data_IF_244626990389
#
_entry.id   IF_244626990389
#
_cell.length_a   1.000
_cell.length_b   1.000
_cell.length_c   1.000
_cell.angle_alpha   90.00
_cell.angle_beta   90.00
_cell.angle_gamma   90.00
#
_symmetry.space_group_name_H-M   'P 1'
#
loop_
_entity.id
_entity.type
_entity.pdbx_description
1 polymer ?
#
# COMPACT_ATOMS: atom_id res chain seq x y z
N UNK A 1 9.07 0.86 8.11
CA UNK A 1 8.28 0.71 9.54
C UNK A 1 8.61 0.70 10.69
N UNK A 2 9.18 -0.08 11.31
CA UNK A 2 9.63 -0.23 12.60
C UNK A 2 9.78 1.06 13.64
N UNK A 3 10.99 2.13 12.64
CA UNK A 3 11.38 3.37 13.25
C UNK A 3 9.90 4.02 13.69
N UNK A 4 8.63 3.62 12.44
CA UNK A 4 7.36 4.83 12.39
C UNK A 4 6.53 4.39 13.41
N UNK A 5 7.09 2.99 13.69
CA UNK A 5 5.89 2.22 15.11
C UNK A 5 6.53 2.84 16.32
N UNK A 6 7.47 2.49 16.65
CA UNK A 6 7.92 3.52 17.62
C UNK A 6 7.92 4.88 18.06
N UNK A 7 7.91 5.53 17.12
CA UNK A 7 7.16 7.04 16.89
C UNK A 7 5.82 7.43 17.48
N UNK A 8 4.84 6.42 16.57
CA UNK A 8 3.73 6.30 16.82
C UNK A 8 3.21 6.17 18.31
N UNK A 9 4.27 4.69 18.74
CA UNK A 9 3.59 4.03 20.00
C UNK A 9 4.30 5.87 21.55
N UNK A 10 5.64 5.85 20.90
CA UNK A 10 5.86 7.46 21.64
C UNK A 10 5.13 8.20 21.72
N UNK A 11 4.29 8.98 20.60
CA UNK A 11 3.41 9.81 20.40
C UNK A 11 2.07 9.78 21.25
N UNK A 12 1.56 8.52 21.17
CA UNK A 12 0.58 8.28 21.43
C UNK A 12 0.57 6.87 22.71
N UNK A 13 1.24 6.84 23.72
CA UNK A 13 1.68 5.93 24.48
C UNK A 13 -0.29 5.11 25.15
N UNK A 14 -0.98 5.50 25.15
CA UNK A 14 -2.16 5.00 25.87
C UNK A 14 -2.93 4.29 24.12
N UNK A 15 -2.04 4.67 23.07
CA UNK A 15 -3.02 3.42 21.79
C UNK A 15 -2.01 2.51 21.24
N UNK A 16 -2.06 1.30 21.56
CA UNK A 16 -1.69 0.19 20.74
C UNK A 16 -1.84 0.65 19.16
N UNK A 17 -0.58 0.05 19.07
CA UNK A 17 0.02 0.08 17.03
C UNK A 17 -0.13 -1.13 16.45
N UNK A 18 -1.32 -1.43 16.08
CA UNK A 18 -0.98 -2.71 15.01
C UNK A 18 -0.22 -2.10 13.63
N UNK A 19 0.40 -2.96 13.48
CA UNK A 19 1.21 -3.24 12.17
C UNK A 19 0.96 -3.98 11.45
N UNK A 20 0.26 -4.23 10.11
CA UNK A 20 0.12 -5.20 8.94
C UNK A 20 0.37 -4.84 7.81
N UNK A 21 0.14 -5.81 6.39
CA UNK A 21 0.35 -5.62 5.23
C UNK A 21 -0.69 -5.77 4.75
N UNK A 22 -0.41 -5.64 3.21
CA UNK A 22 -1.42 -6.21 1.90
C UNK A 22 -1.02 -6.63 0.83
N UNK A 23 -1.09 -7.49 -0.40
CA UNK A 23 -2.15 -9.00 0.10
C UNK A 23 -1.40 -9.11 1.36
N UNK A 24 -2.27 -9.55 1.67
CA UNK A 24 -1.65 -10.52 3.34
C UNK A 24 -2.23 -9.75 4.98
N UNK A 25 -1.63 -10.03 5.96
CA UNK A 25 -2.51 -9.58 7.11
C UNK A 25 -3.26 -10.42 8.14
N UNK A 26 -4.10 -11.44 6.84
CA UNK A 26 -4.96 -12.51 7.80
C UNK A 26 -4.42 -13.88 7.33
N UNK A 27 -4.98 -14.73 7.70
CA UNK A 27 -4.64 -16.34 7.22
C UNK A 27 -5.57 -16.54 5.90
N UNK A 28 -6.01 -16.68 5.38
CA UNK A 28 -6.74 -16.21 3.98
C UNK A 28 -6.15 -15.61 3.38
N UNK A 29 -5.65 -14.02 3.75
CA UNK A 29 -4.82 -13.23 2.85
C UNK A 29 -3.38 -13.80 3.14
N UNK A 30 -2.41 -14.01 3.78
CA UNK A 30 -1.18 -15.09 3.13
C UNK A 30 -1.61 -16.23 2.75
N UNK A 31 -2.94 -16.75 2.48
CA UNK A 31 -2.98 -17.90 1.19
C UNK A 31 -3.33 -16.87 0.02
N UNK A 32 -3.95 -16.17 -0.36
CA UNK A 32 -4.21 -15.41 -1.85
C UNK A 32 -2.65 -14.55 -2.03
N UNK A 33 -1.99 -13.88 -1.03
CA UNK A 33 -0.81 -13.56 -1.24
C UNK A 33 0.18 -14.65 -1.86
N UNK A 34 0.16 -16.19 -1.45
CA UNK A 34 0.91 -16.73 -1.99
C UNK A 34 0.28 -16.96 -3.60
N UNK A 35 -0.42 -17.14 -3.93
CA UNK A 35 -1.28 -17.50 -5.07
C UNK A 35 -0.57 -16.22 -5.78
N UNK A 36 -1.28 -14.65 -5.40
CA UNK A 36 -1.03 -13.76 -6.43
C UNK A 36 0.65 -13.57 -6.70
N UNK A 37 1.90 -13.89 -5.81
CA UNK A 37 3.10 -13.59 -6.30
C UNK A 37 3.75 -14.53 -7.11
N UNK A 38 2.93 -16.13 -6.70
CA UNK A 38 3.29 -17.51 -7.62
C UNK A 38 2.69 -17.92 -8.65
N UNK A 39 1.43 -17.64 -8.78
CA UNK A 39 0.72 -18.18 -9.96
C UNK A 39 0.12 -17.34 -10.92
N UNK A 40 0.67 -17.55 -12.46
CA UNK A 40 0.13 -16.78 -13.51
C UNK A 40 -1.96 -17.00 -13.24
N UNK A 41 -2.07 -15.68 -14.03
CA UNK A 41 -3.62 -15.49 -14.27
C UNK A 41 -3.69 -14.24 -14.53
N UNK A 42 -4.46 -14.55 -14.87
CA UNK A 42 -5.40 -12.97 -15.84
C UNK A 42 -5.31 -11.57 -14.90
N UNK A 43 -5.18 -10.85 -15.45
CA UNK A 43 -5.28 -9.12 -14.72
C UNK A 43 -6.63 -8.99 -14.04
N UNK A 44 -7.53 -9.16 -14.35
CA UNK A 44 -8.81 -9.12 -13.77
C UNK A 44 -8.82 -10.28 -12.42
N UNK A 45 -8.67 -11.55 -12.91
CA UNK A 45 -8.38 -12.09 -11.62
C UNK A 45 -7.66 -11.69 -10.32
N UNK A 46 -6.55 -11.23 -10.94
CA UNK A 46 -5.45 -10.59 -9.87
C UNK A 46 -6.01 -9.61 -9.10
N UNK A 47 -6.58 -8.82 -9.81
CA UNK A 47 -7.54 -7.74 -9.26
C UNK A 47 -8.34 -8.01 -8.06
N UNK A 48 -9.09 -8.84 -8.66
CA UNK A 48 -10.30 -9.51 -7.89
C UNK A 48 -9.89 -10.10 -6.35
N UNK A 49 -8.86 -11.37 -6.40
CA UNK A 49 -8.01 -11.43 -5.74
C UNK A 49 -7.22 -10.68 -4.37
N UNK A 50 -6.34 -9.43 -5.10
CA UNK A 50 -6.15 -8.34 -4.39
C UNK A 50 -6.93 -7.57 -3.48
N UNK A 51 -8.61 -7.63 -4.14
CA UNK A 51 -9.67 -6.75 -3.24
C UNK A 51 -10.24 -7.95 -2.18
N UNK A 52 -10.30 -9.47 -2.71
CA UNK A 52 -10.82 -9.98 -1.97
C UNK A 52 -9.93 -10.25 -0.73
N UNK A 53 -8.54 -10.37 -0.53
CA UNK A 53 -7.66 -10.31 0.41
C UNK A 53 -7.99 -8.90 1.35
N UNK A 54 -7.72 -8.01 0.42
CA UNK A 54 -8.46 -6.77 1.34
C UNK A 54 -9.21 -6.80 1.87
N UNK A 55 -10.53 -7.12 1.77
CA UNK A 55 -11.90 -7.42 2.32
C UNK A 55 -11.71 -8.07 3.80
N UNK A 56 -11.42 -9.23 3.38
CA UNK A 56 -10.84 -9.82 4.91
C UNK A 56 -10.13 -9.54 5.80
N UNK A 57 -8.83 -8.83 5.06
CA UNK A 57 -7.99 -7.96 6.08
C UNK A 57 -8.72 -6.98 6.50
N UNK A 58 -9.72 -5.51 6.32
CA UNK A 58 -10.63 -4.91 6.53
C UNK A 58 -11.13 -5.69 7.80
N UNK A 59 -12.10 -6.74 7.37
CA UNK A 59 -12.92 -7.45 8.34
C UNK A 59 -12.17 -7.73 9.61
N UNK A 60 -11.21 -8.43 9.30
CA UNK A 60 -10.76 -9.15 10.54
C UNK A 60 -9.43 -8.37 11.48
N UNK A 61 -8.99 -7.48 10.76
CA UNK A 61 -7.43 -6.62 11.67
C UNK A 61 -8.24 -5.12 12.10
N UNK A 62 -8.32 -4.74 10.05
CA UNK A 62 -8.47 -2.83 10.24
C UNK A 62 -9.47 -2.86 10.93
N UNK A 63 -10.93 -2.64 10.93
CA UNK A 63 -12.30 -2.41 11.29
C UNK A 63 -11.73 -2.37 13.02
N UNK A 64 -11.61 -3.82 13.51
CA UNK A 64 -11.45 -4.43 14.63
C UNK A 64 -10.51 -3.04 15.50
N UNK A 65 -9.37 -3.18 14.91
CA UNK A 65 -8.49 -2.55 15.63
C UNK A 65 -8.33 -0.97 15.93
N UNK A 66 -9.43 -0.02 14.42
CA UNK A 66 -9.85 1.08 14.42
C UNK A 66 -11.09 1.09 15.42
N UNK A 67 -11.69 0.03 15.84
CA UNK A 67 -12.88 0.16 16.82
C UNK A 67 -12.07 0.14 18.02
N UNK A 68 -11.53 -0.42 18.42
CA UNK A 68 -10.98 -0.37 19.55
C UNK A 68 -9.55 0.93 19.80
N UNK A 69 -9.99 1.71 19.00
CA UNK A 69 -8.90 2.96 19.57
C UNK A 69 -7.40 2.74 19.17
N UNK A 70 -7.40 1.57 18.45
CA UNK A 70 -5.76 1.64 18.29
C UNK A 70 -5.59 2.34 16.78
N UNK A 71 -3.93 2.31 16.72
CA UNK A 71 -3.51 3.05 15.50
C UNK A 71 -2.78 1.45 14.16
N UNK A 72 -3.60 1.99 13.46
CA UNK A 72 -3.00 0.74 12.07
C UNK A 72 -2.32 1.21 11.57
N UNK A 73 -0.81 0.59 11.13
CA UNK A 73 0.04 0.77 10.13
C UNK A 73 0.19 -0.03 9.17
N UNK A 74 -0.23 -0.02 7.37
CA UNK A 74 -0.08 -1.10 6.89
C UNK A 74 0.36 -0.85 5.63
N UNK A 75 1.91 -1.91 5.78
CA UNK A 75 2.47 -2.08 4.16
C UNK A 75 1.40 -1.92 2.74
N UNK A 76 1.51 -1.14 2.36
CA UNK A 76 0.17 -1.12 1.10
C UNK A 76 -1.07 -0.99 1.94
N UNK A 77 -1.65 -0.45 0.72
CA UNK A 77 -3.04 -0.44 0.92
C UNK A 77 -3.74 -0.31 -0.56
N UNK A 78 -5.25 0.29 -0.95
CA UNK A 78 -5.45 0.66 -2.05
C UNK A 78 -5.01 1.21 -3.26
N UNK A 79 -4.43 2.02 -2.77
CA UNK A 79 -3.27 2.89 -3.84
C UNK A 79 -2.31 1.96 -4.23
N UNK A 80 -1.68 0.85 -4.32
CA UNK A 80 -0.96 -0.03 -4.77
C UNK A 80 -1.72 -1.02 -5.53
N UNK A 81 -3.21 -1.39 -5.41
CA UNK A 81 -3.88 -2.10 -6.13
C UNK A 81 -3.96 -1.16 -7.49
N UNK A 82 -4.06 0.27 -7.49
CA UNK A 82 -3.99 1.37 -8.42
C UNK A 82 -2.97 1.46 -9.19
N UNK A 83 -1.66 1.43 -8.81
CA UNK A 83 0.03 1.82 -9.06
C UNK A 83 -0.08 0.29 -9.95
N UNK A 84 -0.65 -0.68 -9.51
CA UNK A 84 0.16 -2.13 -10.48
C UNK A 84 -0.88 -2.91 -11.23
N UNK A 85 -1.96 -2.74 -10.88
CA UNK A 85 -3.13 -3.38 -11.39
C UNK A 85 -3.49 -2.48 -12.69
N UNK A 86 -3.87 -0.78 -11.93
CA UNK A 86 -3.97 0.05 -13.31
C UNK A 86 -2.99 1.04 -13.81
N UNK A 87 -2.11 1.37 -13.47
CA UNK A 87 -0.85 2.18 -14.20
C UNK A 87 -0.01 1.48 -14.81
N UNK A 88 0.66 0.11 -13.99
CA UNK A 88 1.30 -0.68 -14.67
C UNK A 88 1.07 -1.48 -15.52
N UNK A 89 -0.09 -2.15 -15.31
CA UNK A 89 -0.63 -3.45 -15.72
C UNK A 89 -2.19 -2.77 -16.96
N UNK A 90 -2.30 -1.41 -16.84
CA UNK A 90 -3.35 -0.69 -17.32
C UNK A 90 -4.77 -1.46 -17.29
N UNK A 91 -5.30 -2.19 -16.41
CA UNK A 91 -6.59 -2.85 -15.97
C UNK A 91 -7.36 -1.67 -15.66
N UNK A 92 -8.53 -1.16 -16.51
CA UNK A 92 -9.42 0.49 -16.24
C UNK A 92 -9.44 0.79 -14.52
N UNK A 93 -8.98 1.92 -14.36
CA UNK A 93 -9.56 2.73 -13.47
C UNK A 93 -10.72 2.67 -12.64
N UNK A 94 -11.91 2.69 -13.77
CA UNK A 94 -13.26 2.65 -13.31
C UNK A 94 -13.79 1.23 -12.56
N UNK A 95 -12.86 0.06 -13.64
CA UNK A 95 -13.23 -1.58 -12.48
C UNK A 95 -12.38 -0.88 -10.76
N UNK A 96 -11.38 -0.38 -10.86
CA UNK A 96 -10.57 -0.92 -9.47
C UNK A 96 -11.29 0.66 -8.81
N UNK A 97 -12.07 1.56 -9.75
CA UNK A 97 -12.99 2.45 -8.52
C UNK A 97 -14.25 1.39 -8.42
N UNK A 98 -14.83 0.81 -8.69
CA UNK A 98 -15.76 -0.27 -8.62
C UNK A 98 -15.66 -0.82 -7.29
N UNK A 99 -14.53 -1.69 -7.57
CA UNK A 99 -14.00 -2.64 -6.84
C UNK A 99 -13.60 -1.53 -5.32
N UNK A 100 -12.96 -0.64 -4.80
CA UNK A 100 -12.81 0.17 -4.09
C UNK A 100 -13.85 0.41 -3.21
N UNK A 101 -15.10 1.02 -3.88
CA UNK A 101 -16.20 1.40 -3.36
C UNK A 101 -17.06 0.53 -2.95
N UNK A 102 -16.63 -0.97 -3.30
CA UNK A 102 -17.60 -1.80 -2.87
C UNK A 102 -17.17 -2.85 -1.60
N UNK A 103 -15.49 -3.01 -1.61
CA UNK A 103 -14.80 -3.55 -0.74
C UNK A 103 -14.44 -2.51 0.33
N UNK A 104 -14.49 -1.16 0.57
CA UNK A 104 -14.34 -0.30 1.20
C UNK A 104 -14.84 0.53 1.81
N UNK A 105 -16.17 0.68 0.59
CA UNK A 105 -17.56 1.21 0.90
C UNK A 105 -18.16 1.05 2.85
N UNK A 106 -18.34 2.55 3.41
CA UNK A 106 -19.22 2.34 4.54
C UNK A 106 -20.69 2.75 4.63
N UNK A 107 -21.01 2.40 5.56
CA UNK A 107 -22.86 2.61 5.59
C UNK A 107 -23.28 4.07 5.48
N UNK A 108 -22.53 5.36 6.01
CA UNK A 108 -22.36 6.46 5.67
C UNK A 108 -22.06 7.05 3.76
N UNK A 109 -22.19 6.10 3.21
CA UNK A 109 -21.83 5.95 1.93
C UNK A 109 -20.20 6.66 1.80
N UNK A 110 -19.00 6.96 2.79
CA UNK A 110 -17.95 7.28 2.70
C UNK A 110 -16.76 5.66 2.76
N UNK A 111 -15.48 6.17 2.22
CA UNK A 111 -14.50 5.08 1.72
C UNK A 111 -13.92 4.60 2.80
N UNK A 112 -13.73 3.45 3.62
CA UNK A 112 -12.47 3.72 4.39
C UNK A 112 -11.08 3.69 3.45
N UNK A 113 -10.50 4.76 4.00
CA UNK A 113 -9.25 5.41 3.72
C UNK A 113 -8.24 5.70 4.68
N UNK A 114 -6.58 5.35 4.53
CA UNK A 114 -6.18 5.82 5.40
C UNK A 114 -6.50 7.21 5.91
N UNK A 115 -5.88 7.89 6.80
CA UNK A 115 -5.91 9.23 7.53
C UNK A 115 -4.02 10.00 6.83
N UNK A 116 -3.56 9.04 6.58
CA UNK A 116 -2.34 9.49 6.16
C UNK A 116 -2.07 8.25 5.42
N UNK A 117 -1.21 8.90 4.29
CA UNK A 117 -0.34 7.62 3.20
C UNK A 117 1.39 7.92 2.95
N UNK A 118 2.30 7.83 3.62
CA UNK A 118 3.06 8.07 3.67
C UNK A 118 3.76 7.77 1.75
N UNK A 119 4.04 8.16 0.85
CA UNK A 119 4.83 8.23 -0.56
C UNK A 119 6.19 7.92 -0.73
N UNK A 120 6.86 6.76 -0.66
CA UNK A 120 8.49 6.98 -0.56
C UNK A 120 8.34 7.28 -2.40
N UNK A 121 8.84 8.53 -2.91
CA UNK A 121 8.93 8.65 -4.02
C UNK A 121 10.34 8.63 -4.78
N UNK A 122 10.81 7.22 -5.82
CA UNK A 122 12.14 6.89 -6.37
C UNK A 122 12.38 6.47 -7.50
N UNK A 123 12.81 7.18 -8.61
CA UNK A 123 12.96 7.18 -9.86
C UNK A 123 12.89 5.93 -10.27
N UNK A 124 12.55 5.08 -11.25
CA UNK A 124 12.75 3.59 -11.32
C UNK A 124 14.13 3.17 -11.84
N UNK A 125 15.07 3.66 -12.30
CA UNK A 125 16.71 3.70 -12.42
C UNK A 125 17.00 3.37 -11.02
N UNK A 126 16.99 4.54 -9.62
CA UNK A 126 17.24 4.38 -8.76
C UNK A 126 16.66 3.22 -8.40
N UNK A 127 15.42 3.00 -8.46
CA UNK A 127 15.03 1.71 -7.21
C UNK A 127 15.54 0.19 -8.03
N UNK A 128 15.94 0.10 -9.12
CA UNK A 128 16.61 -0.74 -9.60
C UNK A 128 17.98 -1.70 -9.50
N UNK A 129 18.95 -0.44 -9.17
CA UNK A 129 20.09 -0.23 -8.78
C UNK A 129 20.22 -0.81 -7.27
N UNK A 130 19.12 -0.46 -6.51
CA UNK A 130 19.11 -0.61 -4.94
C UNK A 130 18.67 -1.89 -5.11
N UNK A 131 17.94 -2.76 -6.01
CA UNK A 131 16.70 -4.06 -5.80
C UNK A 131 17.82 -5.07 -5.91
N UNK A 132 18.62 -5.14 -6.76
CA UNK A 132 19.43 -6.23 -7.70
C UNK A 132 20.26 -6.26 -6.58
N UNK A 133 20.79 -5.84 -5.44
CA UNK A 133 21.38 -6.17 -3.89
C UNK A 133 20.44 -7.49 -2.90
N UNK A 134 19.30 -7.65 -3.16
CA UNK A 134 18.57 -7.88 -1.77
C UNK A 134 18.53 -9.60 -2.05
N UNK A 135 17.54 -9.84 -2.86
CA UNK A 135 17.03 -10.97 -2.85
C UNK A 135 16.67 -11.47 -4.35
N UNK A 136 15.97 -12.94 -4.26
CA UNK A 136 14.93 -13.50 -5.17
C UNK A 136 14.30 -12.28 -5.87
N UNK A 137 13.97 -11.78 -6.93
CA UNK A 137 12.58 -11.28 -7.56
C UNK A 137 11.58 -12.21 -7.62
N UNK A 138 10.18 -11.28 -7.06
CA UNK A 138 9.03 -11.63 -7.36
C UNK A 138 8.56 -11.35 -8.66
N UNK A 139 7.11 -11.99 -9.11
CA UNK A 139 6.50 -11.82 -10.41
C UNK A 139 6.60 -10.49 -10.50
N UNK A 140 6.18 -9.36 -9.55
CA UNK A 140 6.20 -8.12 -10.01
C UNK A 140 7.72 -7.17 -9.97
N UNK A 141 8.57 -7.82 -9.48
CA UNK A 141 10.02 -7.34 -9.33
C UNK A 141 10.81 -7.70 -10.51
N UNK A 142 10.49 -8.94 -11.08
CA UNK A 142 10.37 -8.96 -12.91
C UNK A 142 10.35 -7.88 -13.58
N UNK A 143 9.16 -7.38 -13.56
CA UNK A 143 8.94 -5.90 -14.61
C UNK A 143 9.69 -5.72 -15.03
N UNK A 144 10.07 -4.76 -16.32
CA UNK A 144 10.71 -3.86 -16.88
C UNK A 144 10.63 -2.16 -16.00
N UNK A 145 11.93 -1.87 -16.56
CA UNK A 145 11.57 -0.01 -15.81
C UNK A 145 10.38 0.51 -16.50
N UNK A 146 9.60 0.27 -17.54
CA UNK A 146 8.60 0.52 -18.07
C UNK A 146 7.48 0.87 -17.41
N UNK A 147 7.21 -0.43 -16.18
CA UNK A 147 6.09 -0.90 -15.78
C UNK A 147 6.25 -0.09 -14.41
N UNK A 148 7.47 -0.13 -13.98
CA UNK A 148 8.01 0.88 -12.60
C UNK A 148 8.00 2.03 -12.68
N UNK A 149 7.74 2.84 -13.73
CA UNK A 149 7.36 3.85 -14.15
C UNK A 149 6.19 4.31 -14.11
N UNK A 150 5.34 3.46 -15.24
CA UNK A 150 4.15 3.50 -15.23
C UNK A 150 3.31 3.78 -13.60
N UNK A 151 4.01 2.34 -12.89
CA UNK A 151 3.17 2.00 -11.43
C UNK A 151 3.63 3.34 -10.63
N UNK A 152 4.49 4.31 -10.82
CA UNK A 152 5.18 5.78 -10.60
C UNK A 152 4.05 6.64 -10.37
N UNK A 153 4.02 6.90 -11.97
CA UNK A 153 3.08 7.95 -12.07
C UNK A 153 1.71 7.56 -11.86
N UNK A 154 1.09 6.55 -11.35
CA UNK A 154 0.16 6.35 -11.04
C UNK A 154 -0.24 7.09 -9.60
N UNK A 155 0.64 6.15 -8.82
CA UNK A 155 1.03 6.65 -7.35
C UNK A 155 1.23 8.17 -6.91
N UNK A 156 1.97 8.60 -8.15
CA UNK A 156 1.70 10.20 -8.09
C UNK A 156 0.37 11.10 -8.48
N UNK A 157 -0.41 10.07 -9.18
CA UNK A 157 -1.47 10.77 -9.84
C UNK A 157 -2.33 10.62 -8.62
N UNK A 158 -2.56 9.77 -7.99
CA UNK A 158 -3.57 9.68 -6.62
C UNK A 158 -3.07 10.27 -5.52
N UNK A 159 -1.91 10.63 -5.52
CA UNK A 159 -1.26 11.71 -4.10
C UNK A 159 -2.02 13.52 -4.73
N UNK A 160 -1.67 13.67 -6.17
CA UNK A 160 -2.10 14.72 -6.64
C UNK A 160 -3.55 14.98 -6.39
N UNK A 161 -4.08 14.04 -6.81
CA UNK A 161 -5.92 13.74 -6.36
C UNK A 161 -6.23 14.22 -5.14
N UNK A 162 -5.49 13.86 -3.74
CA UNK A 162 -6.22 13.71 -2.46
C UNK A 162 -4.33 14.38 -1.83
N UNK A 163 -3.99 15.45 -1.77
CA UNK A 163 -2.79 16.19 -1.43
C UNK A 163 -2.96 16.29 0.21
N UNK A 164 -4.29 16.34 0.84
CA UNK A 164 -3.96 15.94 1.98
C UNK A 164 -3.96 14.92 3.02
N UNK A 165 -4.07 13.87 2.05
CA UNK A 165 -3.33 12.40 2.11
C UNK A 165 -2.12 11.95 2.41
N UNK A 166 -2.23 12.47 1.43
CA UNK A 166 -0.02 11.91 1.21
C UNK A 166 0.47 13.17 1.46
N UNK A 167 1.80 12.10 2.28
CA UNK A 167 3.00 12.89 2.42
C UNK A 167 3.96 12.03 1.30
N UNK A 168 4.25 12.84 0.26
CA UNK A 168 5.53 12.52 -0.32
C UNK A 168 7.00 12.48 0.38
N UNK A 169 7.82 11.61 0.05
CA UNK A 169 9.32 11.33 0.38
C UNK A 169 9.89 11.09 -0.55
N UNK A 170 11.13 11.67 -0.63
CA UNK A 170 12.26 12.11 -1.83
C UNK A 170 12.80 10.72 -1.06
N UNK A 171 12.70 9.53 -1.67
CA UNK A 171 13.04 8.23 -1.23
C UNK A 171 14.85 8.41 -2.15
N UNK A 172 15.48 9.40 -2.76
CA UNK A 172 16.52 9.46 -2.99
C UNK A 172 17.93 9.74 -2.02
N UNK A 173 17.14 10.60 -0.70
CA UNK A 173 18.13 10.38 0.11
C UNK A 173 18.19 9.63 1.17
N UNK A 174 19.25 9.90 2.00
CA UNK A 174 19.87 8.82 2.78
C UNK A 174 18.58 8.51 3.89
N UNK A 175 18.90 7.17 4.53
CA UNK A 175 17.42 6.69 5.33
C UNK A 175 17.71 7.62 6.81
N UNK A 176 18.38 8.75 7.05
CA UNK A 176 18.69 9.47 7.91
C UNK A 176 17.92 10.89 7.86
N UNK A 177 17.93 11.49 6.70
CA UNK A 177 17.38 12.74 6.35
C UNK A 177 15.88 12.41 6.11
N UNK A 178 15.59 11.10 5.33
CA UNK A 178 13.97 10.56 5.12
C UNK A 178 13.47 10.68 6.49
N UNK A 179 14.23 10.29 7.39
CA UNK A 179 13.93 10.22 9.07
C UNK A 179 13.45 10.84 9.76
N UNK A 180 14.50 11.95 9.17
CA UNK A 180 14.01 13.16 10.07
C UNK A 180 12.93 14.13 9.55
N UNK A 181 12.90 13.93 8.72
CA UNK A 181 11.24 14.29 7.61
C UNK A 181 10.34 14.09 8.21
N UNK A 182 10.30 12.55 8.34
CA UNK A 182 9.19 11.86 8.83
C UNK A 182 8.52 11.71 9.96
N UNK A 183 9.61 12.07 11.50
CA UNK A 183 9.66 12.86 12.19
C UNK A 183 8.52 13.66 13.07
N UNK A 184 7.95 14.19 11.52
CA UNK A 184 7.35 15.97 11.90
C UNK A 184 6.26 15.64 11.36
N UNK A 185 5.66 14.50 10.65
CA UNK A 185 4.46 14.18 10.58
C UNK A 185 3.26 13.95 10.96
N UNK A 186 2.43 14.60 10.94
CA UNK A 186 1.03 14.40 12.02
C UNK A 186 0.04 13.68 11.07
#
# INVERSE_FOLDING_TARGET
IDSFCKLMQSRYPDREVVVTREPGGTALGEQLRSLLLNAPMNLETEALLMFAARREHIAQVIEPALTAGKIVISDRFTDASFAYQGGGRGLSIAKLNDLERWVQGQADGSLLQPNLTILFDLPGEVAEKRRSKVRTPDKFEKMDLNFFEKVRQEYLRRAKEDPKRFHLVDATQTPEVIWNGLKNVE
#
